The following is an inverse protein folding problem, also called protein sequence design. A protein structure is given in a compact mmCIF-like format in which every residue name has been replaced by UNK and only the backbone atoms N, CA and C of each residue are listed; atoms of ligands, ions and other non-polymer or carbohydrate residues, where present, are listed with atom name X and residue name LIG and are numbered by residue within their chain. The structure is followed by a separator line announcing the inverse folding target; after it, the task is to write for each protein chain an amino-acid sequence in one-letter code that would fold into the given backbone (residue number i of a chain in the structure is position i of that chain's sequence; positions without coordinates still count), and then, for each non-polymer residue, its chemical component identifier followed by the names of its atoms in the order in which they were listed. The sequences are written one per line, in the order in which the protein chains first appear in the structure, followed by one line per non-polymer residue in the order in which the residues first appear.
data_IF_228931099104
#
_entry.id   IF_228931099104
#
_cell.length_a   1.000
_cell.length_b   1.000
_cell.length_c   1.000
_cell.angle_alpha   90.00
_cell.angle_beta   90.00
_cell.angle_gamma   90.00
#
_symmetry.space_group_name_H-M   'P 1'
#
loop_
_entity.id
_entity.type
_entity.pdbx_description
1 polymer ?
#
# COMPACT_ATOMS: atom_id res chain seq x y z
N UNK A 1 -8.21 -21.40 16.97
CA UNK A 1 -7.63 -21.72 15.73
C UNK A 1 -6.04 -21.91 16.25
N UNK A 2 -5.22 -22.71 16.05
CA UNK A 2 -3.40 -22.01 15.88
C UNK A 2 -2.81 -21.92 14.62
N UNK A 3 -2.56 -21.00 14.00
CA UNK A 3 -1.35 -20.92 12.66
C UNK A 3 -0.60 -20.61 13.01
N UNK A 4 0.29 -21.50 12.79
CA UNK A 4 1.97 -21.63 12.83
C UNK A 4 2.51 -20.66 11.75
N UNK A 5 3.70 -19.69 12.38
CA UNK A 5 4.52 -18.66 11.34
C UNK A 5 5.27 -19.53 10.74
N UNK A 6 5.11 -19.45 9.35
CA UNK A 6 6.59 -19.99 8.48
C UNK A 6 7.40 -19.22 7.55
N UNK A 7 7.00 -17.76 7.28
CA UNK A 7 7.57 -16.87 7.04
C UNK A 7 7.76 -15.35 7.48
N UNK A 8 7.27 -15.20 8.74
CA UNK A 8 7.17 -14.13 10.12
C UNK A 8 7.75 -14.59 11.14
N UNK A 9 8.39 -13.89 12.08
CA UNK A 9 8.87 -13.79 13.25
C UNK A 9 7.47 -13.51 14.03
N UNK A 10 7.65 -13.79 15.61
CA UNK A 10 6.83 -12.78 16.57
C UNK A 10 7.19 -11.79 16.67
N UNK A 11 6.55 -10.46 16.90
CA UNK A 11 7.21 -8.82 17.22
C UNK A 11 7.68 -8.56 16.52
N UNK A 12 8.24 -8.87 14.94
CA UNK A 12 8.44 -8.62 13.81
C UNK A 12 7.36 -7.92 12.85
N UNK A 13 8.23 -7.27 12.03
CA UNK A 13 7.11 -6.48 10.35
C UNK A 13 6.95 -7.96 9.73
N UNK A 14 5.70 -7.97 9.17
CA UNK A 14 5.87 -9.17 7.86
C UNK A 14 6.10 -8.58 6.38
N UNK A 15 7.33 -7.62 6.97
CA UNK A 15 8.42 -7.08 5.58
C UNK A 15 9.81 -7.18 5.94
N UNK A 16 9.81 -8.05 7.51
CA UNK A 16 11.06 -8.18 7.63
C UNK A 16 11.97 -8.53 6.65
N UNK A 17 11.78 -9.95 6.36
CA UNK A 17 12.46 -10.73 5.24
C UNK A 17 12.40 -10.25 4.09
N UNK A 18 11.63 -9.50 3.55
CA UNK A 18 11.71 -9.26 2.05
C UNK A 18 12.34 -7.46 1.45
N UNK A 19 13.53 -8.36 1.05
CA UNK A 19 14.44 -6.71 0.49
C UNK A 19 13.38 -6.38 -0.38
N UNK A 20 13.16 -4.86 -1.07
CA UNK A 20 12.50 -4.76 -1.82
C UNK A 20 13.67 -3.31 -2.59
N UNK A 21 12.74 -3.33 -3.88
CA UNK A 21 13.59 -2.12 -4.72
C UNK A 21 13.16 -1.30 -5.68
N UNK A 22 13.91 0.00 -5.95
CA UNK A 22 13.00 0.79 -6.93
C UNK A 22 12.62 0.10 -8.56
N UNK A 23 11.88 0.23 -8.84
CA UNK A 23 11.63 -0.13 -10.07
C UNK A 23 10.31 0.74 -11.00
N UNK A 24 10.43 0.97 -12.42
CA UNK A 24 9.62 1.84 -12.99
C UNK A 24 8.35 1.19 -13.70
N UNK A 25 7.38 1.74 -13.73
CA UNK A 25 6.31 1.06 -14.76
C UNK A 25 6.42 1.97 -15.83
N UNK A 26 5.79 1.61 -17.45
CA UNK A 26 5.90 2.10 -18.22
C UNK A 26 5.48 1.53 -19.45
N UNK A 27 4.04 2.35 -19.75
CA UNK A 27 3.15 1.87 -21.04
C UNK A 27 3.58 2.13 -22.25
N UNK A 28 4.21 1.36 -23.46
CA UNK A 28 4.61 2.45 -24.83
C UNK A 28 3.34 1.88 -25.92
N UNK A 29 3.51 3.23 -26.79
CA UNK A 29 2.49 2.77 -28.46
C UNK A 29 3.36 2.16 -29.29
N UNK A 30 2.82 1.23 -29.87
CA UNK A 30 3.44 1.07 -31.21
C UNK A 30 4.75 2.10 -31.50
N UNK A 31 4.70 2.75 -31.25
CA UNK A 31 5.30 4.18 -32.16
C UNK A 31 6.31 4.86 -31.18
N UNK A 32 6.41 3.80 -29.99
CA UNK A 32 7.60 4.22 -28.94
C UNK A 32 6.90 5.50 -27.86
N UNK A 33 5.67 6.22 -28.23
CA UNK A 33 5.41 7.32 -27.45
C UNK A 33 4.39 6.61 -25.90
N UNK A 34 4.46 7.50 -25.11
CA UNK A 34 4.62 6.80 -23.68
C UNK A 34 3.14 6.90 -23.35
N UNK A 35 2.43 6.23 -22.79
CA UNK A 35 0.53 6.35 -22.78
C UNK A 35 0.56 6.46 -20.61
N UNK A 36 1.72 5.45 -20.19
CA UNK A 36 1.85 5.93 -18.85
C UNK A 36 3.26 5.53 -18.18
N UNK A 37 3.49 6.75 -17.24
CA UNK A 37 4.69 6.20 -16.88
C UNK A 37 4.72 6.67 -15.07
N UNK A 38 5.24 5.47 -14.53
CA UNK A 38 5.41 6.02 -12.87
C UNK A 38 6.61 5.17 -12.65
N UNK A 39 7.88 6.05 -12.10
CA UNK A 39 8.98 6.19 -11.91
C UNK A 39 9.01 6.25 -10.12
N UNK A 40 9.90 4.94 -9.55
CA UNK A 40 10.53 4.95 -8.16
C UNK A 40 9.30 4.41 -7.45
N UNK A 41 9.08 3.57 -7.67
CA UNK A 41 7.87 2.40 -7.15
C UNK A 41 9.07 1.51 -6.40
N UNK A 42 8.14 1.06 -5.23
CA UNK A 42 8.85 0.10 -4.11
C UNK A 42 8.54 -0.90 -4.41
N UNK A 43 8.66 -2.28 -4.74
CA UNK A 43 8.64 -3.28 -5.19
C UNK A 43 9.51 -4.56 -4.27
N UNK A 44 8.96 -5.72 -3.91
CA UNK A 44 9.69 -6.86 -3.99
C UNK A 44 10.76 -7.14 -4.65
N UNK A 45 12.18 -7.26 -4.33
CA UNK A 45 13.36 -7.40 -5.17
C UNK A 45 13.00 -8.47 -6.28
N UNK A 46 12.68 -9.85 -5.86
CA UNK A 46 12.38 -11.35 -6.68
C UNK A 46 11.38 -11.00 -7.61
N UNK A 47 10.74 -9.63 -7.62
CA UNK A 47 9.40 -9.82 -8.52
C UNK A 47 9.78 -8.98 -10.10
N UNK A 48 9.59 -9.91 -10.89
CA UNK A 48 9.73 -9.57 -12.33
C UNK A 48 8.46 -8.48 -12.54
N UNK A 49 9.53 -7.93 -14.00
CA UNK A 49 8.82 -6.32 -14.32
C UNK A 49 7.67 -6.45 -14.19
N UNK A 50 7.15 -7.65 -14.73
CA UNK A 50 5.54 -7.85 -15.29
C UNK A 50 4.79 -7.84 -14.10
N UNK A 51 5.34 -8.15 -12.82
CA UNK A 51 4.74 -8.17 -11.85
C UNK A 51 4.42 -6.74 -11.44
N UNK A 52 6.28 -5.93 -11.41
CA UNK A 52 5.87 -4.63 -11.01
C UNK A 52 4.83 -3.79 -11.73
N UNK A 53 4.58 -4.03 -12.76
CA UNK A 53 4.01 -3.28 -14.29
C UNK A 53 2.30 -3.70 -14.09
N UNK A 54 2.15 -5.12 -13.31
CA UNK A 54 0.52 -5.33 -12.96
C UNK A 54 0.15 -4.85 -11.83
N UNK A 55 0.71 -4.56 -10.49
CA UNK A 55 0.95 -3.48 -9.77
C UNK A 55 0.58 -2.42 -9.50
N UNK A 56 1.18 -1.84 -10.74
CA UNK A 56 1.03 -0.60 -10.69
C UNK A 56 0.13 -0.10 -11.54
N UNK A 57 -0.47 -0.96 -12.24
CA UNK A 57 -1.59 -0.28 -13.47
C UNK A 57 -2.58 -0.75 -12.89
N UNK A 58 -2.93 -1.69 -12.09
CA UNK A 58 -4.48 -2.53 -11.76
C UNK A 58 -4.31 -2.23 -9.90
N UNK A 59 -3.60 -1.87 -9.24
CA UNK A 59 -3.91 -2.01 -7.51
C UNK A 59 -3.37 -0.87 -7.16
N UNK A 60 -2.36 0.28 -7.76
CA UNK A 60 -2.38 1.36 -7.33
C UNK A 60 -3.28 2.19 -7.60
N UNK A 61 -3.83 2.86 -5.89
CA UNK A 61 -5.52 3.81 -6.77
C UNK A 61 -4.62 4.51 -7.12
N UNK A 62 -5.26 5.06 -8.85
CA UNK A 62 -5.03 6.04 -9.64
C UNK A 62 -5.42 7.55 -9.21
N UNK A 63 -6.55 7.71 -8.90
CA UNK A 63 -7.20 8.96 -7.98
C UNK A 63 -6.72 9.01 -7.11
N UNK A 64 -5.27 8.27 -6.43
CA UNK A 64 -4.74 8.99 -5.23
C UNK A 64 -5.91 8.63 -4.19
N UNK A 65 -5.16 8.94 -2.68
CA UNK A 65 -5.38 9.21 -1.54
C UNK A 65 -4.77 10.29 -0.86
N UNK A 66 -5.67 10.35 0.39
CA UNK A 66 -4.83 11.30 1.37
C UNK A 66 -2.84 10.69 1.13
N UNK A 67 -2.23 12.15 1.62
CA UNK A 67 -0.64 11.85 1.51
C UNK A 67 -0.18 11.37 2.93
N UNK A 68 -1.30 11.92 3.46
CA UNK A 68 -0.71 11.52 5.18
C UNK A 68 -2.16 10.85 5.70
N UNK A 69 -1.68 9.98 6.56
CA UNK A 69 -2.55 9.07 7.54
C UNK A 69 -2.83 9.03 8.80
N UNK A 70 -3.42 8.74 9.58
CA UNK A 70 -3.31 8.30 11.04
C UNK A 70 -4.26 7.71 11.28
N UNK A 71 -3.81 6.62 12.48
CA UNK A 71 -4.69 5.44 12.67
C UNK A 71 -6.18 6.45 13.58
N UNK A 72 -7.37 5.63 13.74
CA UNK A 72 -8.52 6.32 14.01
C UNK A 72 -8.46 4.99 15.45
N UNK A 73 -8.57 5.48 16.32
CA UNK A 73 -9.00 5.27 17.52
C UNK A 73 -10.49 4.30 17.73
N UNK A 74 -10.40 3.26 17.78
CA UNK A 74 -11.66 2.56 17.70
C UNK A 74 -11.92 1.33 18.60
N UNK A 75 -12.49 1.80 20.08
CA UNK A 75 -12.29 1.12 21.11
C UNK A 75 -12.55 -0.64 20.99
N UNK A 76 -14.13 -0.94 20.04
CA UNK A 76 -14.05 -2.23 20.12
C UNK A 76 -13.27 -3.13 18.69
N UNK A 77 -12.17 -2.43 18.31
CA UNK A 77 -11.29 -2.96 17.21
C UNK A 77 -9.92 -2.62 18.06
N UNK A 78 -9.13 -4.12 18.01
CA UNK A 78 -7.74 -4.45 18.41
C UNK A 78 -6.87 -3.34 17.75
N UNK A 79 -5.91 -2.15 18.51
CA UNK A 79 -5.14 -0.91 17.78
C UNK A 79 -4.38 -1.60 16.85
N UNK A 80 -3.95 -3.17 16.66
CA UNK A 80 -2.90 -3.01 15.82
C UNK A 80 -3.86 -3.34 14.30
N UNK A 81 -5.45 -3.09 14.39
CA UNK A 81 -6.40 -3.37 13.39
C UNK A 81 -7.31 -1.62 13.09
N UNK A 82 -7.11 -0.99 14.16
CA UNK A 82 -7.91 0.41 13.79
C UNK A 82 -7.11 1.13 11.87
N UNK A 83 -8.27 1.24 11.62
CA UNK A 83 -8.32 1.48 10.03
C UNK A 83 -7.62 3.21 10.40
N UNK A 84 -7.25 3.67 8.67
CA UNK A 84 -6.57 5.16 9.24
C UNK A 84 -7.59 5.87 8.21
N UNK A 85 -7.53 7.35 8.69
CA UNK A 85 -8.15 8.28 8.26
C UNK A 85 -7.07 9.22 7.64
N UNK A 86 -7.90 10.06 7.20
CA UNK A 86 -6.79 11.54 6.77
C UNK A 86 -6.23 12.27 7.71
N UNK A 87 -4.67 12.69 7.57
CA UNK A 87 -4.63 13.39 8.87
C UNK A 87 -4.51 14.71 8.39
N UNK A 88 -6.00 15.57 8.82
CA UNK A 88 -6.16 16.69 8.76
C UNK A 88 -5.07 17.71 8.48
N UNK A 89 -4.59 17.39 10.11
CA UNK A 89 -3.37 18.39 10.31
C UNK A 89 -2.36 18.74 9.82
N UNK A 90 -1.84 17.24 10.05
CA UNK A 90 -0.30 17.29 8.77
C UNK A 90 -0.48 17.27 7.75
N UNK A 91 -1.69 17.27 7.45
CA UNK A 91 -2.35 17.83 5.72
C UNK A 91 -2.17 19.09 5.12
N UNK A 92 -3.04 19.80 6.18
CA UNK A 92 -2.99 21.07 6.20
C UNK A 92 -1.33 21.87 5.76
N UNK A 93 0.02 21.16 7.03
CA UNK A 93 1.10 21.68 6.53
C UNK A 93 1.47 21.81 5.23
N UNK A 94 1.12 20.76 4.38
CA UNK A 94 1.52 20.07 2.63
C UNK A 94 1.03 21.56 1.94
N UNK A 95 1.50 21.64 0.79
CA UNK A 95 0.67 22.71 -0.59
C UNK A 95 -0.21 21.69 -0.62
N UNK A 96 -1.14 22.54 -1.37
CA UNK A 96 -2.68 21.71 -1.64
C UNK A 96 -2.40 20.60 -2.69
N UNK A 97 -1.82 21.03 -3.38
CA UNK A 97 -1.48 20.22 -4.82
C UNK A 97 -0.31 18.87 -4.12
N UNK A 98 0.00 18.99 -3.15
CA UNK A 98 0.91 17.50 -2.40
C UNK A 98 0.04 16.97 -1.48
N UNK A 99 -0.99 17.85 -1.31
CA UNK A 99 -2.29 16.59 -0.08
C UNK A 99 -2.64 15.45 -0.52
N UNK A 100 -2.71 14.99 -1.79
CA UNK A 100 -3.36 13.73 -2.56
C UNK A 100 -2.08 13.04 -3.20
N UNK A 101 -2.17 12.27 -3.27
CA UNK A 101 -1.11 11.26 -4.24
C UNK A 101 -1.72 10.08 -4.23
N UNK A 102 -1.24 9.07 -5.27
CA UNK A 102 -0.90 7.56 -5.71
C UNK A 102 -0.14 7.22 -4.83
N UNK A 103 -0.84 5.77 -4.77
CA UNK A 103 0.41 4.59 -3.93
C UNK A 103 1.83 4.70 -5.21
N UNK A 104 2.67 4.32 -4.27
CA UNK A 104 4.25 4.61 -5.05
C UNK A 104 4.77 3.31 -4.67
N UNK A 105 3.98 2.11 -3.58
CA UNK A 105 4.56 1.27 -3.22
C UNK A 105 3.85 0.23 -2.92
N UNK A 106 4.30 -1.25 -2.95
CA UNK A 106 3.38 -2.64 -2.72
C UNK A 106 2.82 -2.55 -1.14
N UNK A 107 4.00 -2.46 -0.35
CA UNK A 107 3.32 -2.34 0.86
C UNK A 107 2.21 -1.41 1.23
N UNK A 108 2.28 -0.78 0.69
CA UNK A 108 0.45 0.46 0.91
C UNK A 108 -0.40 -0.44 0.43
N UNK A 109 -0.35 -1.07 -0.86
CA UNK A 109 -1.97 -2.51 -1.51
C UNK A 109 -1.68 -3.04 -0.42
N UNK A 110 -0.72 -3.99 0.30
CA UNK A 110 -0.60 -5.33 0.61
C UNK A 110 -1.60 -4.74 2.14
N UNK A 111 -0.87 -3.69 3.12
CA UNK A 111 -1.51 -3.15 4.25
C UNK A 111 -2.85 -2.97 3.98
N UNK A 112 -3.35 -1.99 2.82
CA UNK A 112 -4.65 -1.91 2.33
C UNK A 112 -5.44 -3.00 2.18
N UNK A 113 -5.28 -3.97 1.35
CA UNK A 113 -5.80 -5.34 1.01
C UNK A 113 -6.14 -6.23 2.53
N UNK A 114 -4.75 -6.27 2.90
CA UNK A 114 -5.03 -7.25 4.13
C UNK A 114 -6.02 -6.90 5.41
N UNK A 115 -5.39 -5.42 5.62
CA UNK A 115 -5.97 -4.38 6.59
C UNK A 115 -7.15 -4.05 5.96
N UNK A 116 -8.25 -4.03 5.25
CA UNK A 116 -9.52 -4.01 4.86
C UNK A 116 -10.19 -5.25 5.26
N UNK A 117 -9.43 -6.65 4.50
CA UNK A 117 -10.18 -7.77 4.94
C UNK A 117 -10.15 -8.39 6.45
N UNK A 118 -9.41 -7.97 7.18
CA UNK A 118 -9.31 -8.03 8.32
C UNK A 118 -10.05 -7.49 9.31
N UNK A 119 -10.09 -5.98 9.07
CA UNK A 119 -10.83 -5.62 9.61
C UNK A 119 -12.45 -5.47 9.52
N UNK A 120 -13.44 -6.20 8.19
CA UNK A 120 -14.04 -6.21 7.90
C UNK A 120 -14.73 -7.60 8.58
N UNK A 121 -13.57 -8.67 8.68
CA UNK A 121 -14.08 -10.24 9.21
C UNK A 121 -14.41 -9.81 10.52
N UNK A 122 -12.95 -8.82 11.42
CA UNK A 122 -13.51 -8.96 12.66
C UNK A 122 -14.69 -7.68 12.78
N UNK A 123 -15.04 -7.04 12.41
CA UNK A 123 -16.58 -6.42 12.48
C UNK A 123 -17.69 -7.06 12.10
N UNK A 124 -17.64 -8.00 11.14
CA UNK A 124 -18.69 -8.79 10.92
C UNK A 124 -18.84 -10.10 11.80
N UNK A 125 -17.62 -10.30 12.80
CA UNK A 125 -17.76 -11.32 13.40
C UNK A 125 -16.95 -13.03 13.03
N UNK A 126 -16.01 -12.81 11.79
CA UNK A 126 -16.05 -14.17 11.09
C UNK A 126 -15.02 -14.66 11.89
#
# INVERSE_FOLDING_TARGET
MRIHRLFTKENDSPYSNIEFRKASSEIKNPDGSVVFRLDDIDVPADWSQVACDVLAQKYFRKAGGPKLLKKFEENDVPSWLWRCVPDIAGLAELPEDQRMGSETGARQVFDRMAGTWAYWGWKGGY
#
